data_IF_358320406468
#
_entry.id   IF_358320406468
#
_cell.length_a   1.000
_cell.length_b   1.000
_cell.length_c   1.000
_cell.angle_alpha   90.00
_cell.angle_beta   90.00
_cell.angle_gamma   90.00
#
_symmetry.space_group_name_H-M   'P 1'
#
loop_
_entity.id
_entity.type
_entity.pdbx_description
1 polymer ?
#
# COMPACT_ATOMS: atom_id res chain seq x y z
N UNK A 1 -20.96 -24.04 36.79
CA UNK A 1 -19.88 -24.18 36.14
C UNK A 1 -19.54 -22.66 35.49
N UNK A 2 -18.42 -22.40 35.84
CA UNK A 2 -18.08 -20.70 35.35
C UNK A 2 -18.38 -20.84 33.67
N UNK A 3 -18.06 -19.16 33.81
CA UNK A 3 -18.04 -18.97 32.33
C UNK A 3 -16.61 -18.64 32.01
N UNK A 4 -16.58 -19.06 30.51
CA UNK A 4 -15.17 -18.65 29.69
C UNK A 4 -15.83 -17.67 29.19
N UNK A 5 -15.39 -16.00 30.23
CA UNK A 5 -15.25 -14.85 29.47
C UNK A 5 -13.82 -15.23 28.55
N UNK A 6 -13.80 -15.59 27.46
CA UNK A 6 -12.72 -14.73 26.39
C UNK A 6 -12.48 -13.35 26.42
N UNK A 7 -11.80 -13.10 27.19
CA UNK A 7 -11.56 -11.42 27.45
C UNK A 7 -10.43 -10.94 26.32
N UNK A 8 -10.89 -11.01 25.35
CA UNK A 8 -9.91 -10.17 24.03
C UNK A 8 -9.61 -9.06 24.49
N UNK A 9 -8.28 -9.50 24.97
CA UNK A 9 -7.16 -8.80 25.45
C UNK A 9 -7.02 -7.44 24.81
N UNK A 10 -7.53 -6.45 25.00
CA UNK A 10 -6.74 -5.27 24.13
C UNK A 10 -4.99 -5.11 23.94
N UNK A 11 -4.88 -5.01 22.85
CA UNK A 11 -2.98 -5.28 22.75
C UNK A 11 -2.90 -3.80 23.61
N UNK A 12 -2.41 -3.65 24.46
CA UNK A 12 -1.87 -2.67 24.90
C UNK A 12 -0.50 -2.39 25.24
N UNK A 13 0.14 -1.65 24.17
CA UNK A 13 1.27 -1.15 23.71
C UNK A 13 2.32 -0.54 25.34
N UNK A 14 3.42 -1.20 25.40
CA UNK A 14 4.35 -0.24 26.88
C UNK A 14 4.44 0.99 26.08
N UNK A 15 4.96 1.93 27.28
CA UNK A 15 5.50 3.31 26.88
C UNK A 15 6.84 3.24 25.88
N UNK A 16 7.71 1.93 26.55
CA UNK A 16 8.74 1.71 25.79
C UNK A 16 8.72 1.64 24.32
N UNK A 17 7.52 0.76 23.72
CA UNK A 17 7.27 0.38 22.64
C UNK A 17 6.58 1.65 22.02
N UNK A 18 5.81 2.41 22.62
CA UNK A 18 5.11 3.51 21.88
C UNK A 18 6.61 4.43 21.72
N UNK A 19 7.56 4.98 22.24
CA UNK A 19 8.48 6.20 22.12
C UNK A 19 9.34 5.21 21.11
N UNK A 20 9.49 3.66 20.98
CA UNK A 20 10.59 3.41 20.45
C UNK A 20 9.62 3.35 18.56
N UNK A 21 7.83 3.20 18.70
CA UNK A 21 7.35 3.15 17.51
C UNK A 21 7.34 4.94 16.88
N UNK A 22 7.80 6.02 17.64
CA UNK A 22 7.86 7.33 17.77
C UNK A 22 9.09 8.19 17.03
N UNK A 23 10.33 7.14 17.49
CA UNK A 23 11.60 7.11 16.91
C UNK A 23 11.44 6.61 15.46
N UNK A 24 11.13 5.48 15.25
CA UNK A 24 10.77 5.08 14.18
C UNK A 24 10.36 5.82 12.83
N UNK A 25 8.96 6.47 13.22
CA UNK A 25 7.94 7.18 12.18
C UNK A 25 8.95 8.40 12.05
N UNK A 26 9.94 8.77 13.39
CA UNK A 26 10.62 10.70 13.01
C UNK A 26 11.83 10.38 12.41
N UNK A 27 12.08 8.97 11.68
CA UNK A 27 13.52 8.43 10.79
C UNK A 27 12.54 8.85 9.28
N UNK A 28 10.82 9.38 8.75
CA UNK A 28 10.98 9.46 7.88
C UNK A 28 11.43 10.58 7.18
N UNK A 29 11.01 11.03 5.70
CA UNK A 29 11.16 12.23 5.21
C UNK A 29 10.21 12.69 5.94
N UNK A 30 10.07 14.38 6.45
CA UNK A 30 9.12 14.94 7.02
C UNK A 30 7.95 15.25 5.89
N UNK A 31 6.91 15.42 5.85
CA UNK A 31 5.93 15.54 4.58
C UNK A 31 6.35 16.53 3.83
N UNK A 32 6.14 16.62 2.56
CA UNK A 32 6.01 17.21 1.48
C UNK A 32 5.82 18.05 1.71
N UNK A 33 4.46 18.74 2.49
CA UNK A 33 3.56 19.83 3.07
C UNK A 33 3.68 20.39 4.31
N UNK A 34 4.65 19.93 5.57
CA UNK A 34 4.54 20.41 6.32
C UNK A 34 3.54 19.78 7.20
N UNK A 35 2.48 19.05 7.12
CA UNK A 35 1.45 18.29 8.05
C UNK A 35 2.07 17.26 9.04
N UNK A 36 1.51 16.94 10.29
CA UNK A 36 1.68 16.33 11.47
C UNK A 36 2.61 14.86 10.90
N UNK A 37 3.52 14.33 11.36
CA UNK A 37 4.30 13.09 10.96
C UNK A 37 2.91 12.17 11.14
N UNK A 38 3.38 11.10 10.35
CA UNK A 38 2.08 9.74 10.03
C UNK A 38 1.81 9.11 11.47
N UNK A 39 1.10 8.37 11.99
CA UNK A 39 1.02 7.33 12.59
C UNK A 39 1.37 6.34 11.83
N UNK A 40 1.72 5.16 13.03
CA UNK A 40 1.66 3.79 12.16
C UNK A 40 0.68 3.19 11.58
N UNK A 41 -0.64 3.48 12.43
CA UNK A 41 -2.16 2.85 12.08
C UNK A 41 -2.33 3.71 10.50
N UNK A 42 -2.20 4.97 10.99
CA UNK A 42 -2.47 5.80 9.94
C UNK A 42 -1.56 5.82 7.99
N UNK A 43 -0.05 4.45 8.75
CA UNK A 43 0.44 4.35 7.36
C UNK A 43 -0.28 3.30 7.17
N UNK A 44 -0.61 1.71 8.24
CA UNK A 44 -1.46 0.72 7.55
C UNK A 44 -2.72 0.80 6.79
N UNK A 45 -3.73 2.38 7.80
CA UNK A 45 -4.90 2.08 6.88
C UNK A 45 -4.95 3.30 5.68
N UNK A 46 -3.79 3.85 5.06
CA UNK A 46 -3.38 4.50 3.93
C UNK A 46 -3.38 3.57 2.62
N UNK A 47 -2.36 2.38 3.40
CA UNK A 47 -1.69 0.85 2.40
C UNK A 47 -2.91 0.39 2.53
N UNK A 48 -4.19 0.07 3.49
CA UNK A 48 -5.43 -0.62 2.83
C UNK A 48 -6.32 -0.20 2.20
N UNK A 49 -6.30 1.56 2.37
CA UNK A 49 -7.42 2.17 1.73
C UNK A 49 -6.89 2.25 0.09
N UNK A 50 -5.60 2.21 -0.01
CA UNK A 50 -5.10 1.97 -1.55
C UNK A 50 -5.60 0.99 -2.08
N UNK A 51 -4.95 -0.47 -1.38
CA UNK A 51 -5.30 -1.91 -1.93
C UNK A 51 -7.11 -2.32 -2.19
N UNK A 52 -7.97 -1.34 -1.54
CA UNK A 52 -9.21 -0.99 -1.71
C UNK A 52 -9.44 -0.77 -2.80
N UNK A 53 -9.28 0.87 -3.42
CA UNK A 53 -9.35 1.55 -4.49
C UNK A 53 -8.30 0.41 -5.46
N UNK A 54 -7.80 -0.25 -5.53
CA UNK A 54 -6.73 -0.92 -6.48
C UNK A 54 -7.86 -2.00 -6.87
N UNK A 55 -8.64 -3.02 -6.08
CA UNK A 55 -9.42 -4.43 -6.00
C UNK A 55 -10.37 -3.37 -6.95
N UNK A 56 -11.12 -2.24 -6.50
CA UNK A 56 -12.25 -2.08 -7.24
C UNK A 56 -12.35 -1.37 -8.24
N UNK A 57 -11.11 -0.57 -8.93
CA UNK A 57 -10.70 -0.09 -10.31
C UNK A 57 -9.79 1.33 -9.86
N UNK A 58 -8.78 1.47 -10.10
CA UNK A 58 -7.40 2.53 -9.85
C UNK A 58 -8.59 3.15 -11.23
N UNK A 59 -8.67 4.59 -10.37
CA UNK A 59 -9.39 6.15 -11.03
C UNK A 59 -8.50 7.16 -11.13
N UNK A 60 -6.86 6.91 -10.95
CA UNK A 60 -6.05 7.76 -10.83
C UNK A 60 -5.01 7.37 -12.12
N UNK A 61 -4.38 8.04 -12.57
CA UNK A 61 -3.33 7.82 -13.51
C UNK A 61 -1.55 7.50 -12.88
N UNK A 62 -0.75 7.02 -13.48
CA UNK A 62 0.40 6.05 -13.13
C UNK A 62 1.16 6.95 -12.05
N UNK A 63 1.53 8.30 -12.32
CA UNK A 63 2.17 9.15 -11.21
C UNK A 63 1.82 8.95 -9.99
N UNK A 64 0.44 9.40 -9.97
CA UNK A 64 -0.28 9.23 -8.82
C UNK A 64 -0.41 7.98 -7.92
N UNK A 65 -0.85 7.00 -8.84
CA UNK A 65 0.16 5.70 -7.99
C UNK A 65 1.39 5.83 -7.41
N UNK A 66 2.26 6.00 -8.32
CA UNK A 66 3.61 5.73 -7.28
C UNK A 66 3.35 6.48 -5.91
N UNK A 67 2.86 7.90 -6.35
CA UNK A 67 2.45 8.75 -5.08
C UNK A 67 1.85 8.41 -3.96
N UNK A 68 0.59 7.17 -4.16
CA UNK A 68 0.15 7.09 -3.27
C UNK A 68 0.93 5.50 -2.92
N UNK A 69 1.56 4.64 -3.45
CA UNK A 69 2.07 3.66 -3.03
C UNK A 69 3.54 4.62 -2.04
N UNK A 70 3.65 5.88 -1.57
CA UNK A 70 4.47 6.36 -0.76
C UNK A 70 4.16 5.49 0.72
N UNK A 71 3.20 5.61 0.98
CA UNK A 71 2.57 4.85 2.33
C UNK A 71 3.25 4.08 2.66
N UNK A 72 3.14 2.38 1.37
CA UNK A 72 3.79 1.31 1.60
C UNK A 72 5.38 1.31 1.88
N UNK A 73 5.81 2.44 0.91
CA UNK A 73 7.35 2.96 0.86
C UNK A 73 7.62 3.65 2.46
N UNK A 74 6.93 3.78 3.26
CA UNK A 74 7.25 4.31 4.56
C UNK A 74 6.83 3.52 5.49
N UNK A 75 6.28 2.53 5.24
CA UNK A 75 5.88 1.33 5.78
C UNK A 75 7.10 0.38 5.71
N UNK A 76 7.57 0.11 4.96
CA UNK A 76 8.63 -1.08 4.56
C UNK A 76 10.07 -0.49 5.03
N UNK A 77 10.01 1.03 5.11
CA UNK A 77 11.60 1.79 5.67
C UNK A 77 11.34 1.86 7.26
N UNK A 78 10.00 1.66 7.93
CA UNK A 78 10.01 1.64 9.29
C UNK A 78 10.09 0.36 10.14
N UNK A 79 9.49 -0.45 9.49
CA UNK A 79 9.71 -1.81 9.78
C UNK A 79 10.42 -2.78 10.27
N UNK A 80 11.80 -2.57 10.00
CA UNK A 80 12.79 -3.03 10.68
C UNK A 80 13.18 -2.41 11.88
N UNK A 81 12.41 -1.17 12.28
CA UNK A 81 13.32 -0.42 13.50
C UNK A 81 11.91 -0.29 14.71
N UNK A 82 10.49 -1.45 13.81
CA UNK A 82 9.98 -1.07 15.16
C UNK A 82 10.28 -2.54 15.89
N UNK A 83 9.38 -2.40 17.37
CA UNK A 83 9.62 -3.30 17.98
C UNK A 83 9.48 -4.36 17.93
N UNK A 84 9.93 -5.77 18.29
CA UNK A 84 9.41 -7.04 17.33
C UNK A 84 8.10 -7.42 17.86
N UNK A 85 7.55 -7.14 18.94
CA UNK A 85 6.19 -7.02 19.29
C UNK A 85 4.79 -6.36 18.66
N UNK A 86 5.18 -5.05 18.43
CA UNK A 86 4.42 -4.52 17.45
C UNK A 86 4.53 -4.68 16.13
N UNK A 87 5.60 -5.46 15.63
CA UNK A 87 5.71 -6.35 14.32
C UNK A 87 4.98 -7.50 14.42
N UNK A 88 5.22 -8.13 15.22
CA UNK A 88 4.26 -9.28 15.00
C UNK A 88 2.87 -9.51 15.50
N UNK A 89 2.50 -8.20 15.99
CA UNK A 89 1.38 -7.77 16.02
C UNK A 89 0.26 -7.32 15.17
N UNK A 90 0.71 -6.66 14.51
CA UNK A 90 0.47 -5.74 12.82
C UNK A 90 0.93 -6.98 11.84
N UNK A 91 1.42 -7.68 11.83
CA UNK A 91 2.32 -8.37 10.53
C UNK A 91 0.95 -9.06 9.82
N UNK A 92 0.25 -9.50 10.48
CA UNK A 92 -1.01 -10.23 9.78
C UNK A 92 -1.96 -9.12 8.89
N UNK A 93 -2.12 -7.79 9.49
CA UNK A 93 -2.51 -6.85 8.63
C UNK A 93 -2.16 -6.81 7.53
N UNK A 94 -0.13 -5.98 7.88
CA UNK A 94 0.26 -5.84 6.69
C UNK A 94 0.65 -7.41 5.74
N UNK A 95 0.42 -8.07 5.97
CA UNK A 95 0.76 -9.40 4.94
C UNK A 95 -0.49 -10.06 4.20
N UNK A 96 -1.42 -9.46 5.06
CA UNK A 96 -3.46 -9.11 4.07
C UNK A 96 -3.58 -8.57 3.55
N UNK A 97 -2.93 -7.17 3.49
CA UNK A 97 -2.98 -5.92 2.62
C UNK A 97 -2.09 -6.28 1.81
N UNK A 98 -0.73 -6.93 1.61
CA UNK A 98 0.24 -7.12 0.64
C UNK A 98 -0.15 -8.19 -0.93
N UNK A 99 -1.05 -8.93 0.33
CA UNK A 99 -1.62 -10.61 -0.66
C UNK A 99 -2.87 -10.09 -1.23
N UNK A 100 -3.68 -8.84 -1.05
CA UNK A 100 -4.75 -8.19 -1.70
C UNK A 100 -4.03 -7.52 -2.66
N UNK A 101 -2.85 -7.04 -2.48
CA UNK A 101 -2.54 -5.76 -3.36
C UNK A 101 -1.88 -6.55 -4.73
N UNK A 102 -1.34 -7.57 -4.23
CA UNK A 102 -0.54 -8.91 -5.25
C UNK A 102 -1.87 -9.44 -6.21
N UNK A 103 -2.84 -9.72 -5.91
CA UNK A 103 -3.91 -10.36 -6.18
C UNK A 103 -4.58 -9.18 -7.19
N UNK A 104 -4.55 -8.17 -7.00
CA UNK A 104 -5.40 -7.02 -7.90
C UNK A 104 -4.23 -6.90 -8.71
N UNK A 105 -3.55 -6.82 -8.51
CA UNK A 105 -2.48 -6.21 -9.65
C UNK A 105 -1.51 -7.53 -10.81
N UNK A 106 -0.96 -6.67 -11.44
CA UNK A 106 -0.15 -7.84 -12.42
C UNK A 106 1.74 -7.41 -12.42
N UNK A 107 2.69 -8.15 -12.53
CA UNK A 107 3.71 -7.74 -12.36
C UNK A 107 4.12 -6.88 -13.74
N UNK A 108 5.43 -6.02 -13.06
CA UNK A 108 5.78 -5.21 -14.51
C UNK A 108 6.75 -6.40 -15.19
N UNK A 109 6.47 -6.12 -16.91
CA UNK A 109 7.37 -6.85 -17.41
C UNK A 109 8.82 -6.95 -17.52
N UNK A 110 9.47 -7.79 -17.14
CA UNK A 110 10.82 -7.88 -16.90
C UNK A 110 11.27 -7.73 -15.68
N UNK A 111 10.76 -7.39 -14.41
CA UNK A 111 10.85 -6.91 -12.93
C UNK A 111 10.43 -8.08 -12.21
N UNK A 112 11.53 -8.99 -11.74
CA UNK A 112 11.61 -9.41 -11.03
C UNK A 112 10.51 -9.09 -9.08
N UNK A 113 9.68 -10.07 -8.92
CA UNK A 113 8.88 -9.65 -7.42
C UNK A 113 9.96 -9.70 -6.25
N UNK A 114 11.32 -10.51 -6.32
CA UNK A 114 12.32 -10.66 -5.55
C UNK A 114 12.26 -9.20 -4.90
N UNK A 115 12.76 -7.95 -5.48
CA UNK A 115 13.69 -6.83 -4.86
C UNK A 115 12.34 -6.30 -3.88
N UNK A 116 13.00 -5.67 -2.91
CA UNK A 116 13.29 -4.27 -2.05
C UNK A 116 11.90 -3.89 -3.04
N UNK A 117 11.07 -3.40 -2.67
CA UNK A 117 10.01 -2.48 -3.39
C UNK A 117 9.42 -3.09 -4.42
N UNK A 118 8.79 -4.35 -4.18
CA UNK A 118 8.17 -5.27 -5.15
C UNK A 118 6.80 -4.26 -5.70
N UNK A 119 6.53 -3.78 -4.28
CA UNK A 119 4.63 -3.23 -4.93
C UNK A 119 4.73 -2.13 -5.92
N UNK A 120 6.13 -1.37 -6.18
CA UNK A 120 6.66 -0.39 -7.01
C UNK A 120 6.74 -0.93 -8.26
N UNK A 121 6.80 -2.10 -8.52
CA UNK A 121 7.04 -3.01 -9.58
C UNK A 121 5.38 -3.70 -9.69
N UNK A 122 4.32 -3.06 -9.88
CA UNK A 122 2.90 -3.45 -10.32
C UNK A 122 1.87 -2.45 -10.79
N UNK A 123 1.06 -3.03 -11.59
CA UNK A 123 0.15 -2.32 -12.48
C UNK A 123 -1.23 -2.88 -12.10
N UNK A 124 -2.14 -2.02 -11.39
CA UNK A 124 -3.43 -2.84 -11.46
C UNK A 124 -4.13 -3.49 -12.58
N UNK A 125 -4.64 -4.28 -12.34
CA UNK A 125 -5.44 -4.95 -12.85
C UNK A 125 -6.79 -4.67 -13.68
N UNK A 126 -7.23 -3.40 -13.04
CA UNK A 126 -8.48 -3.03 -13.41
C UNK A 126 -8.14 -1.44 -13.44
N UNK A 127 -8.73 -0.76 -14.43
CA UNK A 127 -8.29 0.65 -14.81
C UNK A 127 -9.50 1.51 -14.51
N UNK A 128 -10.11 2.97 -13.58
CA UNK A 128 -11.25 3.08 -14.08
C UNK A 128 -10.76 4.44 -14.80
N UNK A 129 -11.90 4.58 -15.82
CA UNK A 129 -11.14 6.13 -16.46
C UNK A 129 -12.12 6.60 -17.17
N UNK A 130 -12.37 7.66 -16.79
CA UNK A 130 -13.44 8.86 -17.72
C UNK A 130 -13.87 8.66 -18.81
N UNK A 131 -15.25 8.64 -19.36
CA UNK A 131 -15.48 8.00 -20.45
C UNK A 131 -15.55 9.10 -21.97
N UNK A 132 -14.78 10.13 -20.94
CA UNK A 132 -13.91 11.18 -22.30
C UNK A 132 -12.72 11.02 -22.66
N UNK A 133 -12.08 10.00 -21.95
CA UNK A 133 -10.69 10.29 -22.05
C UNK A 133 -10.72 8.48 -22.63
N UNK A 134 -11.03 8.13 -23.25
CA UNK A 134 -11.17 6.65 -23.68
C UNK A 134 -11.03 7.07 -25.56
N UNK A 135 -9.96 7.68 -25.22
CA UNK A 135 -9.09 7.99 -26.94
C UNK A 135 -7.80 7.65 -27.26
N UNK A 136 -7.62 5.83 -27.68
CA UNK A 136 -7.31 6.00 -28.92
C UNK A 136 -5.67 5.14 -28.71
N UNK A 137 -5.11 4.85 -27.57
CA UNK A 137 -3.99 3.99 -27.27
C UNK A 137 -4.00 2.97 -26.68
N UNK A 138 -2.90 1.93 -26.66
CA UNK A 138 -3.18 0.80 -25.46
C UNK A 138 -2.85 1.11 -24.26
N UNK A 139 -2.74 1.90 -23.64
CA UNK A 139 -3.00 2.94 -22.53
C UNK A 139 -3.94 3.53 -22.54
N UNK A 140 -4.67 3.69 -21.59
CA UNK A 140 -5.50 5.03 -20.69
C UNK A 140 -4.77 6.27 -20.76
N UNK A 141 -5.09 7.11 -20.83
CA UNK A 141 -4.88 8.88 -20.40
C UNK A 141 -3.94 8.49 -18.99
N UNK A 142 -2.71 9.58 -19.03
CA UNK A 142 -2.41 9.86 -17.90
C UNK A 142 -1.33 7.55 -17.53
N UNK A 143 -1.82 6.55 -18.44
CA UNK A 143 -0.54 5.44 -18.26
C UNK A 143 -0.17 5.87 -19.54
N UNK A 144 -0.38 6.26 -20.51
CA UNK A 144 0.91 6.26 -21.77
C UNK A 144 2.24 6.34 -21.70
N UNK A 145 2.63 6.73 -20.59
CA UNK A 145 4.03 6.57 -19.90
C UNK A 145 4.54 5.06 -19.90
N UNK A 146 3.81 4.15 -19.96
CA UNK A 146 4.59 2.88 -19.43
C UNK A 146 5.23 2.49 -21.11
N UNK A 147 6.26 2.28 -20.48
CA UNK A 147 7.29 1.55 -21.40
C UNK A 147 7.58 0.20 -22.32
N UNK A 148 5.99 -0.53 -22.24
CA UNK A 148 5.74 -1.28 -22.98
C UNK A 148 4.24 -1.63 -23.22
N UNK A 149 3.66 -2.14 -24.15
CA UNK A 149 2.38 -2.89 -24.63
C UNK A 149 1.42 -3.17 -23.12
N UNK A 150 0.03 -2.87 -23.01
CA UNK A 150 -0.56 -2.85 -21.69
C UNK A 150 -0.78 -4.53 -21.58
N UNK A 151 -0.51 -5.21 -20.45
CA UNK A 151 -0.87 -6.67 -20.46
C UNK A 151 -1.92 -7.11 -20.79
N UNK A 152 -2.41 -7.66 -21.91
CA UNK A 152 -3.69 -8.31 -21.90
C UNK A 152 -4.60 -8.95 -20.17
N UNK A 153 -3.76 -9.09 -19.29
CA UNK A 153 -4.92 -9.06 -17.81
C UNK A 153 -5.16 -7.63 -17.25
N UNK A 154 -4.64 -6.39 -18.18
CA UNK A 154 -4.96 -5.27 -16.96
C UNK A 154 -6.56 -4.89 -18.13
N UNK A 155 -7.44 -4.95 -17.24
CA UNK A 155 -8.69 -4.12 -18.03
C UNK A 155 -8.89 -2.80 -17.67
N UNK A 156 -9.66 -1.86 -18.53
CA UNK A 156 -9.65 -1.06 -18.19
C UNK A 156 -11.70 -0.51 -18.69
N UNK A 157 -12.11 0.10 -17.65
CA UNK A 157 -13.63 0.29 -17.66
C UNK A 157 -14.12 1.43 -17.83
N UNK A 158 -15.08 2.57 -18.44
CA UNK A 158 -15.41 3.21 -17.99
C UNK A 158 -16.64 3.44 -16.59
#
# INVERSE_FOLDING_TARGET
MDPEEEHGGEVVLSAAEYEAVGAALSSLPGPARGGPAPSLDHLLQRWKDLVDEVEEGYGWCAPELDNDLACRAALARIWPLLPPRVRAIRQPELDSADERYRLATVPWPGRPEATAGWWKWRIPRRLEVEACEERGTDWPTGWEMMPFPRPAAVEVST
#
